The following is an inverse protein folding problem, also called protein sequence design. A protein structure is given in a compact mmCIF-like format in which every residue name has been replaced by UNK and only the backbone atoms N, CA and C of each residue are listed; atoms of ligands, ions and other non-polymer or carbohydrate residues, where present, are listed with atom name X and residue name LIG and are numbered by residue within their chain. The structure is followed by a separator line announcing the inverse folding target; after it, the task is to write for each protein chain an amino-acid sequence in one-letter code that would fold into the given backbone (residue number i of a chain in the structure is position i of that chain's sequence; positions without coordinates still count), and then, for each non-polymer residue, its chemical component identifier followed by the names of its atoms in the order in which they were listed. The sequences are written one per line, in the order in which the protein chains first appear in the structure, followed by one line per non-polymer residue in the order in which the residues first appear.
data_IF_561826548445
#
_entry.id   IF_561826548445
#
_cell.length_a   1.000
_cell.length_b   1.000
_cell.length_c   1.000
_cell.angle_alpha   90.00
_cell.angle_beta   90.00
_cell.angle_gamma   90.00
#
_symmetry.space_group_name_H-M   'P 1'
#
loop_
_entity.id
_entity.type
_entity.pdbx_description
1 polymer ?
#
# COMPACT_ATOMS: atom_id res chain seq x y z
N UNK A 1 24.54 -33.68 -2.23
CA UNK A 1 23.24 -32.91 -2.64
C UNK A 1 23.40 -31.53 -2.06
N UNK A 2 22.45 -30.52 -2.90
CA UNK A 2 22.31 -29.27 -2.33
C UNK A 2 22.14 -29.04 -1.22
N UNK A 3 22.26 -28.33 -0.15
CA UNK A 3 22.43 -28.14 1.67
C UNK A 3 20.62 -27.79 1.11
N UNK A 4 19.56 -28.53 1.54
CA UNK A 4 18.23 -27.85 1.83
C UNK A 4 18.12 -27.42 3.24
N UNK A 5 18.48 -27.44 4.27
CA UNK A 5 17.88 -26.94 5.18
C UNK A 5 18.50 -25.41 5.86
N UNK A 6 16.98 -25.35 6.29
CA UNK A 6 16.54 -23.69 6.32
C UNK A 6 16.13 -23.47 8.04
N UNK A 7 16.79 -22.29 8.54
CA UNK A 7 16.78 -21.83 9.71
C UNK A 7 15.24 -21.33 10.18
N UNK A 8 14.01 -20.76 9.22
CA UNK A 8 12.60 -20.37 8.63
C UNK A 8 12.02 -21.18 8.13
N UNK A 9 10.84 -21.73 7.78
CA UNK A 9 9.92 -21.82 6.85
C UNK A 9 8.57 -21.10 6.92
N UNK A 10 8.61 -20.64 6.43
CA UNK A 10 6.96 -19.31 6.11
C UNK A 10 6.14 -19.54 5.00
N UNK A 11 4.99 -19.88 5.61
CA UNK A 11 3.85 -20.44 4.50
C UNK A 11 3.17 -19.16 4.61
N UNK A 12 2.70 -19.13 2.99
CA UNK A 12 2.29 -18.31 2.49
C UNK A 12 3.24 -16.87 2.45
N UNK A 13 2.96 -16.24 0.79
CA UNK A 13 3.65 -15.22 0.33
C UNK A 13 3.09 -13.90 0.32
N UNK A 14 2.07 -13.55 0.82
CA UNK A 14 1.65 -12.32 1.27
C UNK A 14 2.48 -11.26 1.84
N UNK A 15 2.17 -10.24 2.04
CA UNK A 15 3.23 -8.62 2.05
C UNK A 15 3.66 -9.05 3.56
N UNK A 16 3.19 -9.37 4.92
CA UNK A 16 3.33 -10.22 5.99
C UNK A 16 4.30 -10.86 5.87
N UNK A 17 4.37 -12.04 4.96
CA UNK A 17 5.39 -13.31 4.90
C UNK A 17 6.81 -12.73 4.13
N UNK A 18 6.42 -11.52 3.35
CA UNK A 18 7.53 -11.62 2.42
C UNK A 18 8.15 -10.34 3.60
N UNK A 19 7.60 -9.58 4.52
CA UNK A 19 8.45 -8.54 5.45
C UNK A 19 9.25 -9.57 6.38
N UNK A 20 8.63 -10.17 6.77
CA UNK A 20 9.03 -11.65 7.90
C UNK A 20 10.87 -12.20 7.22
N UNK A 21 10.27 -12.23 6.63
CA UNK A 21 11.84 -13.39 5.30
C UNK A 21 12.35 -12.37 4.82
N UNK A 22 12.13 -10.98 5.12
CA UNK A 22 13.65 -10.10 4.93
C UNK A 22 14.18 -9.63 6.40
N UNK A 23 13.66 -9.53 7.17
CA UNK A 23 13.96 -9.38 8.32
C UNK A 23 14.92 -10.43 9.30
N UNK A 24 14.19 -11.93 8.65
CA UNK A 24 14.91 -13.11 9.16
C UNK A 24 15.89 -13.01 8.39
N UNK A 25 16.16 -12.72 7.23
CA UNK A 25 17.68 -13.26 6.43
C UNK A 25 18.38 -11.56 6.79
N UNK A 26 17.81 -10.61 6.92
CA UNK A 26 18.98 -9.54 7.79
C UNK A 26 19.64 -10.19 8.84
N UNK A 27 18.90 -10.51 9.65
CA UNK A 27 19.40 -11.44 10.70
C UNK A 27 20.40 -12.67 10.95
N UNK A 28 20.40 -12.89 9.36
CA UNK A 28 21.66 -14.06 9.31
C UNK A 28 20.60 -15.53 8.78
N UNK A 29 19.76 -15.28 9.21
CA UNK A 29 18.70 -16.81 8.88
C UNK A 29 18.34 -17.09 7.11
N UNK A 30 18.28 -18.24 7.58
CA UNK A 30 18.33 -19.16 6.03
C UNK A 30 16.83 -19.27 6.01
N UNK A 31 15.72 -18.79 5.28
CA UNK A 31 14.61 -18.51 5.38
C UNK A 31 13.98 -19.23 3.65
N UNK A 32 12.64 -19.93 3.72
CA UNK A 32 11.90 -20.74 2.59
C UNK A 32 10.54 -19.76 2.65
N UNK A 33 9.83 -19.62 2.15
CA UNK A 33 8.77 -19.09 1.59
C UNK A 33 7.78 -20.30 0.64
N UNK A 34 6.86 -21.14 1.52
CA UNK A 34 6.31 -21.59 0.52
C UNK A 34 4.40 -20.70 -0.17
N UNK A 35 4.42 -20.11 -1.22
CA UNK A 35 3.10 -19.69 -1.51
C UNK A 35 2.49 -20.67 -2.79
N UNK A 36 1.08 -20.92 -2.70
CA UNK A 36 0.45 -22.18 -3.05
C UNK A 36 0.30 -21.01 -4.52
N UNK A 37 0.53 -19.45 -4.58
CA UNK A 37 -0.07 -18.64 -5.93
C UNK A 37 1.43 -18.76 -6.87
N UNK A 38 1.31 -18.38 -8.16
CA UNK A 38 2.63 -18.29 -9.00
C UNK A 38 3.52 -17.36 -8.45
N UNK A 39 2.47 -15.90 -7.89
CA UNK A 39 3.31 -14.88 -7.49
C UNK A 39 2.66 -14.70 -6.30
N UNK A 40 3.90 -13.56 -5.45
CA UNK A 40 4.29 -13.74 -4.57
C UNK A 40 3.51 -12.50 -3.91
N UNK A 41 2.48 -11.67 -2.72
CA UNK A 41 2.28 -10.55 -2.31
C UNK A 41 0.55 -10.34 -2.31
N UNK A 42 0.01 -11.85 -1.92
CA UNK A 42 -1.44 -11.83 -1.38
C UNK A 42 -2.05 -11.36 -2.05
N UNK A 43 -2.85 -10.60 -0.82
CA UNK A 43 -4.00 -9.23 -1.14
C UNK A 43 -3.59 -7.62 -1.57
N UNK A 44 -2.02 -8.02 -1.83
CA UNK A 44 -1.33 -6.40 -2.51
C UNK A 44 -0.60 -6.90 -4.01
N UNK A 45 -1.20 -8.25 -4.20
CA UNK A 45 -1.09 -8.96 -5.83
C UNK A 45 -1.60 -7.95 -6.50
N UNK A 46 -0.32 -7.67 -8.05
CA UNK A 46 -1.62 -7.16 -8.89
C UNK A 46 -1.79 -7.76 -10.05
N UNK A 47 -3.00 -7.81 -10.90
CA UNK A 47 -3.41 -8.89 -11.94
C UNK A 47 -4.14 -8.09 -13.01
N UNK A 48 -3.58 -8.68 -14.12
CA UNK A 48 -4.10 -8.30 -15.74
C UNK A 48 -5.41 -8.40 -15.60
N UNK A 49 -6.09 -7.58 -14.94
CA UNK A 49 -7.63 -6.98 -15.47
C UNK A 49 -8.50 -6.26 -15.56
N UNK A 50 -9.47 -5.97 -15.99
CA UNK A 50 -10.22 -6.59 -16.68
C UNK A 50 -9.33 -6.64 -18.29
N UNK A 51 -8.72 -6.32 -18.54
CA UNK A 51 -8.03 -6.45 -20.35
C UNK A 51 -6.09 -6.55 -20.09
N UNK A 52 -5.57 -7.12 -20.86
CA UNK A 52 -4.37 -7.75 -20.92
C UNK A 52 -3.67 -6.15 -21.06
N UNK A 53 -2.89 -6.31 -20.06
CA UNK A 53 -1.93 -4.70 -20.10
C UNK A 53 -2.45 -3.94 -19.05
N UNK A 54 -3.50 -4.28 -18.11
CA UNK A 54 -4.19 -3.63 -16.98
C UNK A 54 -4.26 -3.95 -16.10
N UNK A 55 -2.68 -3.79 -15.37
CA UNK A 55 -2.71 -4.23 -14.00
C UNK A 55 -3.30 -3.81 -13.00
N UNK A 56 -4.19 -4.45 -12.26
CA UNK A 56 -5.55 -3.86 -11.11
C UNK A 56 -4.86 -4.66 -9.55
N UNK A 57 -5.25 -3.89 -9.32
CA UNK A 57 -5.46 -4.70 -7.56
C UNK A 57 -6.32 -5.15 -6.94
N UNK A 58 -7.16 -6.45 -6.56
CA UNK A 58 -8.51 -6.72 -6.42
C UNK A 58 -8.57 -6.46 -5.25
N UNK A 59 -7.61 -6.01 -4.11
CA UNK A 59 -8.21 -6.11 -2.70
C UNK A 59 -7.12 -4.99 -1.96
N UNK A 60 -5.90 -4.90 -2.42
CA UNK A 60 -5.37 -3.52 -1.37
C UNK A 60 -5.01 -2.57 -2.73
N UNK A 61 -6.31 -1.67 -2.71
CA UNK A 61 -6.27 -0.52 -3.46
C UNK A 61 -5.83 1.15 -2.78
N UNK A 62 -5.93 0.33 -1.72
CA UNK A 62 -5.12 1.67 -0.59
C UNK A 62 -4.21 1.12 0.31
N UNK A 63 -2.87 1.45 0.51
CA UNK A 63 -2.14 1.66 1.12
C UNK A 63 -1.67 2.29 1.98
N UNK A 64 -0.95 2.19 3.47
CA UNK A 64 -0.60 2.70 3.88
C UNK A 64 0.64 2.75 4.31
N UNK A 65 1.84 1.79 3.41
CA UNK A 65 2.77 1.02 3.41
C UNK A 65 4.09 1.67 3.93
N UNK A 66 4.01 2.53 2.89
CA UNK A 66 4.99 3.84 3.22
C UNK A 66 5.37 4.42 4.45
N UNK A 67 4.21 4.30 5.36
CA UNK A 67 4.26 4.51 7.07
C UNK A 67 5.00 3.02 7.64
N UNK A 68 5.01 2.37 7.19
CA UNK A 68 5.36 1.04 7.97
C UNK A 68 6.99 0.94 7.87
N UNK A 69 7.79 0.88 8.75
CA UNK A 69 8.96 0.31 9.06
C UNK A 69 9.80 -0.24 8.17
N UNK A 70 9.46 -1.41 7.86
CA UNK A 70 10.32 -1.99 6.62
C UNK A 70 10.44 -1.31 5.21
N UNK A 71 9.52 -0.41 4.69
CA UNK A 71 9.94 0.69 3.73
C UNK A 71 11.27 1.32 3.97
N UNK A 72 11.27 2.17 5.28
CA UNK A 72 12.81 2.75 5.21
C UNK A 72 13.70 1.53 5.48
N UNK A 73 13.72 1.04 6.46
CA UNK A 73 14.76 -0.35 6.58
C UNK A 73 15.23 -1.02 5.61
N UNK A 74 14.25 -1.42 4.66
CA UNK A 74 14.78 -1.96 3.11
C UNK A 74 14.78 -1.05 2.13
N UNK A 75 15.13 0.24 2.12
CA UNK A 75 14.53 1.55 1.15
C UNK A 75 14.34 0.93 -0.46
N UNK A 76 12.59 0.68 0.13
CA UNK A 76 12.14 0.03 -1.04
C UNK A 76 11.91 1.27 -2.02
N UNK A 77 11.76 2.16 -2.21
CA UNK A 77 12.30 3.18 -3.10
C UNK A 77 13.15 2.81 -3.95
N UNK A 78 14.64 2.30 -3.89
CA UNK A 78 15.61 1.60 -4.40
C UNK A 78 15.51 0.46 -4.94
N UNK A 79 14.22 0.11 -5.12
CA UNK A 79 13.56 -1.11 -5.59
C UNK A 79 12.88 -0.53 -6.37
N UNK A 80 12.09 0.67 -6.29
CA UNK A 80 11.04 1.07 -6.98
C UNK A 80 9.70 0.92 -6.85
N UNK A 81 9.73 1.10 -5.32
CA UNK A 81 8.30 1.50 -4.99
C UNK A 81 7.68 2.92 -4.85
N UNK A 82 6.80 2.91 -5.68
CA UNK A 82 6.81 4.34 -5.58
C UNK A 82 4.99 4.63 -5.53
N UNK A 83 4.49 5.32 -4.48
CA UNK A 83 3.46 6.22 -4.30
C UNK A 83 2.87 7.42 -5.02
N UNK A 84 1.56 7.04 -5.17
CA UNK A 84 0.47 8.14 -5.80
C UNK A 84 0.13 8.98 -4.63
N UNK A 85 -0.15 9.90 -4.65
CA UNK A 85 -1.25 10.20 -3.77
C UNK A 85 -1.91 11.33 -4.83
N UNK A 86 -3.12 11.21 -4.96
CA UNK A 86 -3.75 12.19 -6.13
C UNK A 86 -4.66 12.91 -5.19
N UNK A 87 -5.00 13.84 -5.52
CA UNK A 87 -5.57 15.43 -4.90
C UNK A 87 -7.03 14.50 -3.94
N UNK A 88 -8.06 13.91 -4.67
CA UNK A 88 -8.83 13.62 -4.20
C UNK A 88 -8.62 11.59 -3.66
N UNK A 89 -8.66 11.29 -3.07
CA UNK A 89 -8.79 10.01 -2.80
C UNK A 89 -10.05 9.05 -2.57
N UNK A 90 -10.98 9.73 -2.58
CA UNK A 90 -11.96 8.89 -2.55
C UNK A 90 -13.48 9.91 -2.97
N UNK A 91 -14.36 10.01 -2.83
CA UNK A 91 -15.72 10.01 -3.38
C UNK A 91 -16.98 9.09 -3.45
N UNK A 92 -18.11 9.60 -2.71
CA UNK A 92 -19.57 9.08 -2.15
C UNK A 92 -20.79 9.83 -2.98
N UNK A 93 -21.85 9.73 -3.67
CA UNK A 93 -22.97 9.96 -4.12
C UNK A 93 -23.90 9.58 -3.40
N UNK A 94 -24.81 10.45 -2.82
CA UNK A 94 -25.63 9.87 -2.42
C UNK A 94 -27.36 10.18 -3.37
N UNK A 95 -28.21 9.13 -2.76
CA UNK A 95 -29.22 9.86 -3.67
C UNK A 95 -30.20 10.44 -4.09
N UNK A 96 -29.90 11.17 -3.19
CA UNK A 96 -30.96 13.00 -3.28
C UNK A 96 -29.72 13.72 -4.43
N UNK A 97 -28.37 13.26 -5.01
CA UNK A 97 -27.74 14.32 -5.83
C UNK A 97 -26.66 15.04 -5.13
N UNK A 98 -26.47 14.85 -4.15
CA UNK A 98 -24.82 15.27 -2.93
C UNK A 98 -23.67 14.18 -3.26
N UNK A 99 -22.77 14.65 -3.10
CA UNK A 99 -21.72 14.48 -3.14
C UNK A 99 -20.62 14.67 -1.74
N UNK A 100 -19.98 13.56 -1.07
CA UNK A 100 -19.30 13.82 -0.43
C UNK A 100 -17.80 13.59 -1.32
N UNK A 101 -16.43 14.55 -1.17
CA UNK A 101 -15.08 14.35 -1.83
C UNK A 101 -14.11 14.56 -0.75
N UNK A 102 -13.48 13.10 -0.38
CA UNK A 102 -11.86 13.18 0.35
C UNK A 102 -10.88 13.23 -0.35
N UNK A 103 -10.11 14.30 0.65
CA UNK A 103 -9.10 14.50 -0.20
C UNK A 103 -7.46 14.07 0.52
N UNK A 104 -7.11 13.71 -0.42
CA UNK A 104 -5.61 12.75 0.33
C UNK A 104 -4.86 13.99 1.44
N UNK A 105 -4.76 13.30 2.72
CA UNK A 105 -4.08 14.05 3.83
C UNK A 105 -2.04 13.44 3.31
N UNK A 106 -2.13 13.41 2.45
CA UNK A 106 -0.97 12.69 1.92
C UNK A 106 -0.05 13.28 0.37
N UNK A 107 1.06 13.81 0.30
CA UNK A 107 1.57 14.28 -0.95
C UNK A 107 2.81 13.65 -1.19
N UNK A 108 3.61 13.83 -2.30
CA UNK A 108 4.81 13.80 -2.38
C UNK A 108 5.60 14.94 -2.67
N UNK A 109 6.51 15.16 -2.03
CA UNK A 109 6.98 16.53 -2.27
C UNK A 109 7.71 16.28 -3.43
N UNK A 110 7.52 17.32 -3.82
CA UNK A 110 8.17 17.15 -5.71
C UNK A 110 10.06 17.37 -5.51
N UNK A 111 9.75 18.69 -4.40
CA UNK A 111 11.78 18.73 -4.10
C UNK A 111 12.16 17.83 -3.58
N UNK A 112 12.15 16.54 -2.41
CA UNK A 112 12.25 15.55 -1.75
C UNK A 112 12.34 14.09 -2.32
N UNK A 113 10.92 14.37 -2.76
CA UNK A 113 10.39 13.07 -3.44
C UNK A 113 9.76 12.30 -2.00
N UNK A 114 10.05 12.88 -1.06
CA UNK A 114 9.42 12.20 0.40
C UNK A 114 7.93 13.03 0.45
N UNK A 115 7.06 11.43 1.12
CA UNK A 115 5.97 11.90 1.67
C UNK A 115 5.75 12.86 2.85
N UNK A 116 4.66 13.47 2.66
CA UNK A 116 4.83 14.65 3.45
C UNK A 116 2.96 14.96 4.00
N UNK A 117 2.94 15.45 5.04
CA UNK A 117 1.52 15.49 5.28
C UNK A 117 0.83 16.95 4.38
N UNK A 118 -0.44 16.97 3.94
CA UNK A 118 -0.63 17.70 2.92
C UNK A 118 -1.92 18.77 4.25
N UNK A 119 -1.52 19.60 5.06
CA UNK A 119 -2.68 20.19 6.14
C UNK A 119 -3.81 21.22 5.08
N UNK A 120 -3.45 21.48 3.98
CA UNK A 120 -4.98 22.22 3.33
C UNK A 120 -5.52 20.83 2.86
N UNK A 121 -5.38 19.73 2.24
CA UNK A 121 -5.73 18.89 1.97
C UNK A 121 -6.53 18.08 3.64
N UNK A 122 -6.04 18.19 4.47
CA UNK A 122 -6.97 17.73 5.51
C UNK A 122 -8.11 18.91 6.22
N UNK A 123 -7.78 20.02 5.51
CA UNK A 123 -8.92 20.99 6.16
C UNK A 123 -9.40 20.99 5.13
N UNK A 124 -9.54 20.77 3.78
CA UNK A 124 -10.69 20.63 2.68
C UNK A 124 -11.68 19.52 2.98
N UNK A 125 -11.05 18.50 3.52
CA UNK A 125 -11.71 17.65 4.00
C UNK A 125 -12.69 17.15 5.26
N UNK A 126 -11.94 18.01 6.39
CA UNK A 126 -12.72 18.63 7.20
C UNK A 126 -14.16 19.21 7.30
N UNK A 127 -13.82 20.27 6.40
CA UNK A 127 -14.80 21.18 5.54
C UNK A 127 -15.87 20.37 5.25
N UNK A 128 -15.79 19.36 4.47
CA UNK A 128 -16.57 18.56 3.60
C UNK A 128 -17.49 17.53 4.53
N UNK A 129 -16.79 17.12 5.38
CA UNK A 129 -17.26 16.48 6.72
C UNK A 129 -18.43 17.08 7.53
N UNK A 130 -17.79 18.87 7.66
CA UNK A 130 -18.31 19.77 8.45
C UNK A 130 -20.05 20.02 8.00
N UNK A 131 -19.93 19.85 6.23
CA UNK A 131 -20.97 20.59 5.54
C UNK A 131 -22.22 19.30 5.43
N UNK A 132 -21.57 17.81 5.67
CA UNK A 132 -22.37 17.09 6.09
C UNK A 132 -23.34 17.02 6.99
N UNK A 133 -22.29 17.28 8.24
CA UNK A 133 -23.23 16.75 9.93
C UNK A 133 -23.86 17.83 10.22
N UNK A 134 -23.98 19.25 9.17
CA UNK A 134 -25.11 20.02 9.46
C UNK A 134 -26.53 20.45 8.94
N UNK A 135 -26.43 18.87 7.82
CA UNK A 135 -27.66 18.51 7.36
C UNK A 135 -28.47 17.72 7.96
N UNK A 136 -28.05 16.90 9.01
CA UNK A 136 -28.83 16.11 9.82
C UNK A 136 -29.66 16.90 11.19
#
# INVERSE_FOLDING_TARGET
MPDTSYDAIIIGGGHHGTILACYLQQAGLKTVIFERQQELGGGACGEELPLPGFIQNTCAHFTRFWAHPAYTDFNLRDYGLKYIFPDTNEGMVYPDGTCYVGYSAWRVDPLTGKEELSNENVKKTYNEIARFSKND
#
